data_IF_667480299201
#
_entry.id   IF_667480299201
#
_cell.length_a   1.000
_cell.length_b   1.000
_cell.length_c   1.000
_cell.angle_alpha   90.00
_cell.angle_beta   90.00
_cell.angle_gamma   90.00
#
_symmetry.space_group_name_H-M   'P 1'
#
loop_
_entity.id
_entity.type
_entity.pdbx_description
1 polymer ?
#
# COMPACT_ATOMS: atom_id res chain seq x y z
N UNK A 1 -12.65 5.87 -0.30
CA UNK A 1 -13.29 6.31 -1.37
C UNK A 1 -12.83 8.14 -1.55
N UNK A 2 -11.67 8.43 -2.16
CA UNK A 2 -11.07 9.55 -2.50
C UNK A 2 -10.18 9.84 -3.41
N UNK A 3 -9.74 11.15 -4.15
CA UNK A 3 -9.61 11.85 -5.01
C UNK A 3 -9.80 11.04 -6.55
N UNK A 4 -10.54 9.96 -6.64
CA UNK A 4 -10.66 9.24 -7.96
C UNK A 4 -11.03 10.06 -9.62
N UNK A 5 -11.40 11.40 -9.53
CA UNK A 5 -11.26 11.78 -11.05
C UNK A 5 -10.01 12.57 -11.51
N UNK A 6 -8.89 13.24 -10.14
CA UNK A 6 -8.01 13.73 -10.57
C UNK A 6 -6.58 13.31 -11.03
N UNK A 7 -6.43 12.08 -10.50
CA UNK A 7 -5.67 10.69 -10.81
C UNK A 7 -5.66 9.57 -11.46
N UNK A 8 -6.91 9.35 -11.89
CA UNK A 8 -7.21 8.18 -12.82
C UNK A 8 -6.19 8.02 -13.79
N UNK A 9 -5.55 7.13 -14.06
CA UNK A 9 -5.04 6.65 -15.69
C UNK A 9 -3.18 7.33 -15.52
N UNK A 10 -2.93 7.82 -14.31
CA UNK A 10 -1.57 8.69 -13.88
C UNK A 10 -0.87 7.73 -13.04
N UNK A 11 -1.00 6.61 -12.52
CA UNK A 11 -0.18 5.94 -11.59
C UNK A 11 0.63 6.52 -10.71
N UNK A 12 -0.08 7.56 -9.68
CA UNK A 12 0.14 8.54 -9.06
C UNK A 12 -0.22 7.94 -7.74
N UNK A 13 -1.53 7.23 -7.91
CA UNK A 13 -2.05 7.17 -6.45
C UNK A 13 -1.41 6.35 -5.62
N UNK A 14 -1.52 6.54 -4.43
CA UNK A 14 -1.03 5.64 -3.21
C UNK A 14 -1.63 4.23 -3.53
N UNK A 15 -1.71 3.16 -2.93
CA UNK A 15 -2.33 2.13 -2.87
C UNK A 15 -2.44 1.46 -1.43
N UNK A 16 -1.47 1.55 -0.44
CA UNK A 16 -1.66 1.48 0.93
C UNK A 16 -2.42 1.14 1.88
N UNK A 17 -3.70 2.24 1.38
CA UNK A 17 -5.17 1.89 2.04
C UNK A 17 -5.42 0.69 1.75
N UNK A 18 -5.49 0.86 0.56
CA UNK A 18 -6.25 -0.72 -0.24
C UNK A 18 -5.11 -2.20 0.62
N UNK A 19 -4.55 -2.13 0.23
CA UNK A 19 -3.19 -3.30 0.82
C UNK A 19 -3.39 -3.61 2.62
N UNK A 20 -3.75 -2.28 3.12
CA UNK A 20 -4.16 -2.50 4.83
C UNK A 20 -5.73 -3.02 4.88
N UNK A 21 -6.65 -2.98 3.72
CA UNK A 21 -7.65 -3.04 3.86
C UNK A 21 -8.16 -4.65 3.74
N UNK A 22 -7.30 -5.27 2.84
CA UNK A 22 -6.54 -6.57 1.86
C UNK A 22 -5.86 -7.23 3.55
N UNK A 23 -5.19 -6.76 3.59
CA UNK A 23 -4.80 -7.00 5.27
C UNK A 23 -5.78 -7.50 6.50
N UNK A 24 -6.74 -6.43 6.73
CA UNK A 24 -7.87 -6.20 7.24
C UNK A 24 -8.56 -7.54 6.77
N UNK A 25 -9.24 -8.02 6.30
CA UNK A 25 -9.73 -8.88 5.48
C UNK A 25 -8.93 -10.59 5.27
N UNK A 26 -8.18 -10.56 5.11
CA UNK A 26 -7.20 -12.24 5.46
C UNK A 26 -7.62 -12.30 6.95
N UNK A 27 -7.07 -11.20 7.80
CA UNK A 27 -7.35 -11.76 9.61
C UNK A 27 -8.54 -12.16 9.56
N UNK A 28 -9.97 -11.35 8.76
CA UNK A 28 -11.13 -11.52 9.35
C UNK A 28 -11.66 -12.64 8.84
N UNK A 29 -11.27 -13.27 7.86
CA UNK A 29 -10.76 -14.54 7.05
C UNK A 29 -10.21 -15.85 7.57
N UNK A 30 -9.43 -15.36 8.74
CA UNK A 30 -8.88 -16.52 9.37
C UNK A 30 -7.20 -16.36 9.01
N UNK A 31 -7.02 -15.93 7.88
CA UNK A 31 -5.38 -15.97 7.30
C UNK A 31 -4.65 -14.85 8.46
N UNK A 32 -4.13 -15.01 9.65
CA UNK A 32 -3.75 -14.17 9.94
C UNK A 32 -2.64 -13.82 9.64
N UNK A 33 -1.91 -15.07 10.08
CA UNK A 33 -0.76 -15.22 9.11
C UNK A 33 -0.31 -14.14 8.45
N UNK A 34 -0.41 -14.62 7.38
CA UNK A 34 -0.75 -13.78 6.05
C UNK A 34 -0.69 -11.76 5.99
N UNK A 35 -1.91 -11.96 7.21
CA UNK A 35 -2.38 -10.29 7.73
C UNK A 35 -1.11 -9.64 8.03
N UNK A 36 -0.38 -10.24 9.59
CA UNK A 36 0.91 -9.98 9.83
C UNK A 36 1.71 -9.58 9.21
N UNK A 37 2.22 -10.74 8.10
CA UNK A 37 3.27 -10.08 7.43
C UNK A 37 3.07 -9.38 6.05
N UNK A 38 1.61 -9.11 5.53
CA UNK A 38 1.39 -7.54 4.85
C UNK A 38 1.73 -6.51 5.27
N UNK A 39 0.95 -6.23 6.70
CA UNK A 39 1.02 -5.27 7.74
C UNK A 39 2.51 -4.84 7.98
N UNK A 40 3.26 -6.17 8.58
CA UNK A 40 4.42 -5.68 8.55
C UNK A 40 5.59 -4.85 7.39
N UNK A 41 5.05 -5.34 6.18
CA UNK A 41 5.69 -5.01 5.08
C UNK A 41 5.20 -3.00 5.11
N UNK A 42 4.01 -3.21 4.86
CA UNK A 42 3.79 -1.79 4.58
C UNK A 42 4.00 -1.08 5.80
N UNK A 43 4.06 -0.98 7.04
CA UNK A 43 4.79 -0.61 7.75
C UNK A 43 6.61 -0.31 7.50
N UNK A 44 7.01 -1.19 7.22
CA UNK A 44 8.51 -0.75 6.48
C UNK A 44 8.20 0.23 5.38
N UNK A 45 7.77 -0.34 4.43
CA UNK A 45 7.31 0.94 3.31
C UNK A 45 7.25 2.05 3.48
N UNK A 46 5.81 2.59 4.13
CA UNK A 46 5.46 3.74 4.73
C UNK A 46 6.62 4.29 5.69
N UNK A 47 7.39 3.58 6.73
CA UNK A 47 8.03 4.22 7.49
C UNK A 47 9.96 4.54 6.75
N UNK A 48 10.13 3.88 5.91
CA UNK A 48 11.30 3.70 5.14
C UNK A 48 11.61 3.75 4.34
N UNK A 49 11.06 3.92 3.13
CA UNK A 49 10.73 3.91 1.46
C UNK A 49 10.26 5.22 1.27
N UNK A 50 8.76 5.51 1.00
CA UNK A 50 8.05 6.77 0.82
C UNK A 50 8.67 7.62 1.37
N UNK A 51 8.47 9.02 0.17
CA UNK A 51 9.02 10.55 0.80
C UNK A 51 7.45 11.08 1.41
N UNK A 52 6.14 10.47 0.16
CA UNK A 52 5.08 11.01 1.72
C UNK A 52 4.13 10.26 0.97
N UNK A 53 2.84 10.04 1.55
CA UNK A 53 1.60 9.24 1.50
C UNK A 53 0.75 9.87 0.92
N UNK A 54 1.02 11.60 0.48
CA UNK A 54 0.44 12.06 -0.37
C UNK A 54 0.29 11.67 -2.05
N UNK A 55 -0.89 11.18 -2.91
CA UNK A 55 -0.78 11.12 -4.18
C UNK A 55 -0.08 11.82 -5.04
N UNK A 56 0.98 11.76 -6.37
CA UNK A 56 1.79 12.50 -6.63
C UNK A 56 3.10 12.89 -5.65
N UNK A 57 3.33 12.48 -4.62
CA UNK A 57 4.25 13.14 -3.80
C UNK A 57 5.06 11.65 -3.52
N UNK A 58 4.94 10.42 -3.53
CA UNK A 58 5.39 9.08 -3.16
C UNK A 58 6.40 8.71 -2.90
N UNK A 59 7.28 9.37 -3.79
CA UNK A 59 8.54 9.30 -5.00
C UNK A 59 9.09 7.91 -5.92
N UNK A 60 7.50 7.44 -5.76
CA UNK A 60 7.01 6.40 -6.50
C UNK A 60 6.17 6.19 -6.82
N UNK A 61 5.78 5.21 -8.44
CA UNK A 61 4.63 5.46 -8.85
C UNK A 61 3.35 3.91 -7.82
N UNK A 62 2.32 3.97 -8.37
CA UNK A 62 1.58 3.31 -7.64
C UNK A 62 1.89 1.71 -8.01
N UNK A 63 2.57 1.17 -8.73
CA UNK A 63 2.93 -0.29 -9.44
C UNK A 63 4.34 -0.17 -8.23
N UNK A 64 5.37 0.77 -8.77
CA UNK A 64 6.30 0.81 -7.25
C UNK A 64 5.93 0.26 -6.05
N UNK A 65 5.19 1.41 -5.63
CA UNK A 65 4.81 1.15 -3.84
C UNK A 65 4.14 -0.37 -3.75
N UNK A 66 3.98 -1.21 -4.65
CA UNK A 66 3.03 -1.97 -4.97
C UNK A 66 4.14 -3.01 -4.63
N UNK A 67 5.47 -2.98 -5.75
CA UNK A 67 6.38 -3.58 -5.93
C UNK A 67 7.56 -4.11 -4.69
N UNK A 68 7.41 -2.50 -3.96
CA UNK A 68 7.78 -2.57 -2.36
C UNK A 68 7.43 -3.40 -1.47
N UNK A 69 5.76 -3.42 -1.34
CA UNK A 69 5.27 -4.26 -0.29
C UNK A 69 5.60 -5.39 -0.84
N UNK A 70 5.55 -5.86 -1.56
CA UNK A 70 5.57 -7.28 -2.28
C UNK A 70 7.15 -7.66 -1.58
N UNK A 71 8.16 -6.87 -1.96
CA UNK A 71 9.62 -7.56 -1.29
C UNK A 71 9.55 -7.43 -0.72
N UNK A 72 9.25 -6.99 0.49
CA UNK A 72 9.10 -6.66 2.08
C UNK A 72 8.25 -7.84 2.89
N UNK A 73 7.49 -8.61 2.19
CA UNK A 73 7.25 -9.71 2.65
C UNK A 73 7.63 -11.26 3.50
#
# INVERSE_FOLDING_TARGET
GGSAPKYTGQNVINPIAAIAAMSMLLDESGHTESAMRITAAIKTVTGTKMESQAAGRMGYSTSEVGDLVCENL
#
